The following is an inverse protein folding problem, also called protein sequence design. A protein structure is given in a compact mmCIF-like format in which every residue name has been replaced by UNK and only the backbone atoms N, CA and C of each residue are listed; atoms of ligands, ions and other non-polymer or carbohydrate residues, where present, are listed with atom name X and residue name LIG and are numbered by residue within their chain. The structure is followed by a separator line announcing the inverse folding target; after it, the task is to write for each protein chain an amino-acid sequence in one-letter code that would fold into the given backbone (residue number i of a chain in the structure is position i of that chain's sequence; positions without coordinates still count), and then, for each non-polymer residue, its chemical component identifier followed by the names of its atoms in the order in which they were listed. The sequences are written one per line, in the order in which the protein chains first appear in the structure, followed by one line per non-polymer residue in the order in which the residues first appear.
data_IF_597786670539
#
_entry.id   IF_597786670539
#
_cell.length_a   1.000
_cell.length_b   1.000
_cell.length_c   1.000
_cell.angle_alpha   90.00
_cell.angle_beta   90.00
_cell.angle_gamma   90.00
#
_symmetry.space_group_name_H-M   'P 1'
#
loop_
_entity.id
_entity.type
_entity.pdbx_description
1 polymer ?
#
# COMPACT_ATOMS: atom_id res chain seq x y z
N UNK A 1 -3.62 9.06 -12.10
CA UNK A 1 -5.09 9.43 -11.95
C UNK A 1 -5.44 8.80 -11.01
N UNK A 2 -6.12 9.50 -9.94
CA UNK A 2 -6.64 8.65 -8.85
C UNK A 2 -7.89 8.02 -9.30
N UNK A 3 -8.04 6.60 -8.77
CA UNK A 3 -9.03 5.64 -8.78
C UNK A 3 -9.92 6.37 -7.81
N UNK A 4 -11.19 6.18 -8.35
CA UNK A 4 -12.28 6.59 -7.57
C UNK A 4 -12.33 5.94 -6.38
N UNK A 5 -13.11 6.42 -4.89
CA UNK A 5 -13.19 5.47 -3.96
C UNK A 5 -14.16 4.40 -3.39
N UNK A 6 -15.25 4.92 -4.81
CA UNK A 6 -15.75 3.15 -4.61
C UNK A 6 -15.30 2.31 -5.32
N UNK A 7 -14.34 2.14 -6.32
CA UNK A 7 -13.98 1.30 -6.62
C UNK A 7 -12.47 0.93 -5.96
N UNK A 8 -11.87 1.61 -5.33
CA UNK A 8 -10.50 1.59 -4.28
C UNK A 8 -10.81 0.86 -3.22
N UNK A 9 -12.23 1.16 -2.61
CA UNK A 9 -12.21 0.35 -1.32
C UNK A 9 -12.53 -0.99 -1.53
N UNK A 10 -12.96 -1.99 -2.31
CA UNK A 10 -13.26 -2.89 -2.59
C UNK A 10 -12.62 -3.85 -3.26
N UNK A 11 -11.47 -2.97 -4.32
CA UNK A 11 -10.32 -3.65 -4.30
C UNK A 11 -9.44 -3.98 -3.40
N UNK A 12 -9.01 -3.26 -2.16
CA UNK A 12 -8.33 -2.81 -0.83
C UNK A 12 -8.71 -3.95 -0.03
N UNK A 13 -9.91 -4.08 -0.35
CA UNK A 13 -11.05 -5.32 0.78
C UNK A 13 -10.29 -7.08 -0.10
N UNK A 14 -10.24 -6.73 -1.24
CA UNK A 14 -10.28 -7.90 -1.73
C UNK A 14 -8.80 -8.01 -1.53
N UNK A 15 -7.97 -7.47 -1.50
CA UNK A 15 -6.22 -7.65 -1.27
C UNK A 15 -5.83 -7.46 -0.17
N UNK A 16 -6.49 -7.30 0.94
CA UNK A 16 -6.44 -7.50 2.30
C UNK A 16 -6.82 -8.89 3.05
N UNK A 17 -7.98 -9.20 2.62
CA UNK A 17 -8.62 -10.90 2.46
C UNK A 17 -7.31 -11.93 1.42
N UNK A 18 -7.01 -11.29 0.48
CA UNK A 18 -6.39 -12.21 -0.40
C UNK A 18 -5.11 -12.16 0.61
N UNK A 19 -4.12 -11.51 1.42
CA UNK A 19 -2.67 -11.36 2.03
C UNK A 19 -3.40 -12.70 3.22
N UNK A 20 -4.35 -12.26 4.11
CA UNK A 20 -4.67 -13.11 5.10
C UNK A 20 -4.65 -14.36 4.92
N UNK A 21 -5.56 -15.05 3.51
CA UNK A 21 -5.61 -16.26 3.02
C UNK A 21 -4.34 -16.45 2.06
N UNK A 22 -3.67 -16.05 1.40
CA UNK A 22 -2.26 -16.18 1.71
C UNK A 22 -1.59 -16.97 3.01
N UNK A 23 -1.58 -15.84 4.08
CA UNK A 23 -1.11 -16.36 5.01
C UNK A 23 -1.11 -17.21 5.94
N UNK A 24 -2.88 -17.79 5.75
CA UNK A 24 -3.26 -18.71 6.08
C UNK A 24 -2.89 -20.44 5.59
N UNK A 25 -3.34 -20.05 4.08
CA UNK A 25 -2.76 -21.21 3.28
C UNK A 25 -1.34 -21.67 3.62
N UNK A 26 -0.33 -20.62 3.52
CA UNK A 26 1.26 -20.87 3.67
C UNK A 26 1.82 -21.67 4.83
N UNK A 27 0.96 -21.05 6.33
CA UNK A 27 1.45 -21.18 7.56
C UNK A 27 3.00 -21.27 7.75
N UNK A 28 3.98 -20.84 7.28
CA UNK A 28 4.60 -20.71 6.67
C UNK A 28 5.77 -19.47 7.10
N UNK A 29 5.09 -18.37 7.40
CA UNK A 29 5.10 -16.83 7.77
C UNK A 29 5.83 -16.97 8.78
N UNK A 30 7.15 -17.04 8.93
CA UNK A 30 8.36 -17.07 10.10
C UNK A 30 8.38 -15.77 10.29
N UNK A 31 7.75 -15.04 10.01
CA UNK A 31 7.11 -13.45 10.54
C UNK A 31 7.44 -13.16 11.52
N UNK A 32 8.23 -12.69 12.35
CA UNK A 32 8.47 -12.88 13.77
C UNK A 32 7.62 -11.95 14.63
N UNK A 33 6.84 -11.54 13.75
CA UNK A 33 5.43 -10.16 14.21
C UNK A 33 4.34 -11.29 14.85
N UNK A 34 4.07 -12.05 13.74
CA UNK A 34 2.73 -12.74 13.36
C UNK A 34 2.69 -14.18 14.29
N UNK A 35 4.12 -14.41 14.65
CA UNK A 35 4.13 -15.79 15.13
C UNK A 35 3.53 -16.09 16.76
N UNK A 36 4.03 -14.97 17.34
CA UNK A 36 3.12 -15.20 18.63
C UNK A 36 1.70 -14.96 18.72
N UNK A 37 1.34 -14.39 17.60
CA UNK A 37 -0.40 -14.15 18.14
C UNK A 37 -1.00 -15.77 17.33
N UNK A 38 0.05 -16.11 16.08
CA UNK A 38 -0.89 -17.08 15.86
C UNK A 38 -1.00 -18.51 16.92
N UNK A 39 0.40 -18.47 17.47
CA UNK A 39 0.20 -19.88 18.49
C UNK A 39 -0.59 -19.18 19.66
N UNK A 40 -1.03 -18.12 19.88
CA UNK A 40 -1.95 -17.84 21.22
C UNK A 40 -3.04 -18.11 20.74
N UNK A 41 -3.76 -17.73 19.49
CA UNK A 41 -4.94 -17.46 19.24
C UNK A 41 -5.17 -18.43 18.15
N UNK A 42 -4.84 -19.24 17.42
CA UNK A 42 -4.58 -19.85 16.31
C UNK A 42 -4.44 -19.25 14.87
N UNK A 43 -4.67 -20.20 13.51
CA UNK A 43 -4.80 -19.37 12.49
C UNK A 43 -5.94 -18.33 12.03
N UNK A 44 -7.00 -18.83 12.90
CA UNK A 44 -8.56 -17.79 12.71
C UNK A 44 -7.92 -16.12 13.17
N UNK A 45 -7.18 -16.19 14.23
CA UNK A 45 -6.97 -14.66 14.43
C UNK A 45 -6.37 -13.83 13.22
N UNK A 46 -5.74 -14.59 12.13
CA UNK A 46 -5.51 -14.07 10.95
C UNK A 46 -6.96 -12.75 9.86
N UNK A 47 -7.72 -13.19 10.43
CA UNK A 47 -9.33 -12.48 10.03
C UNK A 47 -9.33 -11.39 11.04
N UNK A 48 -9.26 -11.30 11.93
CA UNK A 48 -9.54 -10.50 13.12
C UNK A 48 -8.45 -9.69 12.50
N UNK A 49 -6.93 -10.02 11.89
CA UNK A 49 -6.16 -8.54 12.29
C UNK A 49 -6.65 -8.24 10.67
N UNK A 50 -7.06 -8.93 9.78
CA UNK A 50 -7.57 -8.29 8.33
C UNK A 50 -8.94 -6.96 8.36
N UNK A 51 -9.35 -7.22 9.23
CA UNK A 51 -10.82 -6.56 9.87
C UNK A 51 -9.80 -5.36 10.07
N UNK A 52 -8.83 -5.40 11.42
CA UNK A 52 -8.29 -4.23 11.82
C UNK A 52 -7.40 -3.68 11.01
N UNK A 53 -6.98 -4.11 10.19
CA UNK A 53 -5.91 -3.67 9.29
C UNK A 53 -7.03 -2.78 8.23
N UNK A 54 -8.07 -2.59 7.85
CA UNK A 54 -9.16 -2.09 7.29
C UNK A 54 -9.06 -1.24 7.88
N UNK A 55 -10.03 -0.94 9.00
CA UNK A 55 -9.35 -0.30 9.90
C UNK A 55 -9.00 0.92 10.31
N UNK A 56 -7.47 0.28 10.40
CA UNK A 56 -6.12 1.41 10.50
C UNK A 56 -5.87 1.84 8.78
N UNK A 57 -6.84 1.07 7.47
CA UNK A 57 -6.74 1.74 6.03
C UNK A 57 -7.78 2.78 6.29
N UNK A 58 -8.72 2.85 6.97
CA UNK A 58 -9.69 3.61 6.86
C UNK A 58 -9.35 5.23 7.32
N UNK A 59 -8.43 5.04 8.81
CA UNK A 59 -7.94 5.98 9.64
C UNK A 59 -6.79 6.44 8.69
N UNK A 60 -6.11 5.94 7.93
CA UNK A 60 -4.76 6.19 7.31
C UNK A 60 -5.11 6.89 6.01
N UNK A 61 -6.29 6.38 5.73
CA UNK A 61 -6.97 7.32 3.87
C UNK A 61 -7.31 8.64 5.09
N UNK A 62 -8.42 9.32 5.85
CA UNK A 62 -8.95 10.15 6.10
C UNK A 62 -7.73 10.89 6.61
N UNK A 63 -6.76 10.23 7.56
CA UNK A 63 -5.93 11.46 7.79
C UNK A 63 -5.15 12.03 6.95
N UNK A 64 -4.40 10.87 6.05
CA UNK A 64 -3.46 11.24 4.91
C UNK A 64 -4.37 12.14 3.97
N UNK A 65 -5.33 11.66 3.58
CA UNK A 65 -6.18 12.33 2.55
C UNK A 65 -6.58 14.01 2.89
N UNK A 66 -6.90 13.72 3.93
CA UNK A 66 -7.03 15.38 4.70
C UNK A 66 -5.37 16.14 4.70
N UNK A 67 -4.28 15.19 5.14
CA UNK A 67 -2.97 15.99 5.23
C UNK A 67 -2.43 16.13 3.12
N UNK A 68 -2.92 15.86 2.51
CA UNK A 68 -2.71 16.19 0.92
C UNK A 68 -3.72 17.22 0.48
N UNK A 69 -4.96 17.06 0.50
CA UNK A 69 -5.78 18.47 0.40
C UNK A 69 -4.84 19.70 1.34
N UNK A 70 -4.92 19.53 2.45
CA UNK A 70 -4.74 20.86 2.99
C UNK A 70 -2.55 21.58 3.09
N UNK A 71 -2.20 20.17 2.94
CA UNK A 71 -0.94 20.92 2.76
C UNK A 71 -0.19 20.49 1.39
N UNK A 72 -0.60 19.14 0.79
CA UNK A 72 -0.28 19.60 -1.23
C UNK A 72 -1.17 20.26 -1.88
N UNK A 73 -2.06 20.95 -1.15
CA UNK A 73 -3.26 21.20 -2.17
C UNK A 73 -3.90 20.68 -3.37
N UNK A 74 -3.85 19.50 -3.18
CA UNK A 74 -4.28 18.23 -4.56
C UNK A 74 -5.64 18.31 -3.60
N UNK A 75 -7.16 18.48 -4.73
CA UNK A 75 -8.15 17.82 -4.79
C UNK A 75 -8.19 16.62 -4.42
N UNK A 76 -8.73 16.18 -3.77
CA UNK A 76 -9.01 14.25 -3.75
C UNK A 76 -8.29 13.63 -3.18
N UNK A 77 -7.65 14.30 -1.97
CA UNK A 77 -6.57 13.41 -0.97
C UNK A 77 -6.63 12.10 -1.03
N UNK A 78 -7.99 12.09 -0.36
CA UNK A 78 -8.37 10.67 0.13
C UNK A 78 -8.44 9.95 -1.24
N UNK A 79 -8.56 9.60 -2.25
CA UNK A 79 -8.48 9.13 -3.47
C UNK A 79 -6.85 8.69 -3.66
N UNK A 80 -5.75 9.64 -3.48
CA UNK A 80 -4.54 9.40 -3.66
C UNK A 80 -4.06 8.69 -2.56
N UNK A 81 -4.08 9.09 -2.17
CA UNK A 81 -3.93 8.14 -0.46
C UNK A 81 -4.62 6.40 -0.54
N UNK A 82 -6.04 6.27 -0.44
CA UNK A 82 -6.33 5.20 -1.46
C UNK A 82 -5.33 4.59 -2.51
N UNK A 83 -5.19 5.00 -3.33
CA UNK A 83 -4.73 4.88 -4.50
C UNK A 83 -3.08 4.19 -4.78
N UNK A 84 -2.57 5.11 -3.53
CA UNK A 84 -0.67 4.64 -3.14
C UNK A 84 -1.45 3.39 -2.39
N UNK A 85 -1.84 3.29 -1.48
CA UNK A 85 -2.02 1.94 -0.47
C UNK A 85 -2.33 0.63 -1.37
N UNK A 86 -3.32 1.00 -2.25
CA UNK A 86 -3.65 -0.16 -3.55
C UNK A 86 -2.45 -0.67 -3.95
N UNK A 87 -1.36 0.31 -4.51
CA UNK A 87 -0.16 0.28 -5.22
C UNK A 87 0.69 -0.45 -4.23
N UNK A 88 1.19 0.02 -3.00
CA UNK A 88 1.87 -0.35 -1.93
C UNK A 88 1.29 -1.78 -1.70
N UNK A 89 0.01 -2.46 -1.32
CA UNK A 89 -0.20 -3.82 -1.07
C UNK A 89 -0.28 -4.62 -2.44
N UNK A 90 -1.06 -4.06 -3.50
CA UNK A 90 -0.80 -5.03 -4.54
C UNK A 90 0.36 -5.54 -5.29
N UNK A 91 1.86 -4.60 -4.99
CA UNK A 91 3.06 -4.54 -5.11
C UNK A 91 3.64 -5.56 -3.97
N UNK A 92 3.14 -5.84 -2.86
CA UNK A 92 3.63 -6.31 -1.45
C UNK A 92 2.71 -7.80 -1.98
N UNK A 93 1.91 -8.38 -2.08
CA UNK A 93 1.12 -9.28 -2.32
C UNK A 93 1.46 -10.00 -3.69
N UNK A 94 1.80 -9.01 -4.73
CA UNK A 94 2.50 -9.69 -5.79
C UNK A 94 4.12 -10.77 -5.23
N UNK A 95 4.56 -9.61 -4.68
CA UNK A 95 6.21 -10.17 -4.02
C UNK A 95 5.53 -11.43 -3.32
N UNK A 96 4.99 -11.61 -2.16
CA UNK A 96 4.41 -12.67 -1.82
C UNK A 96 4.35 -13.99 -2.55
N UNK A 97 3.29 -13.39 -3.47
CA UNK A 97 2.89 -14.59 -4.25
C UNK A 97 3.60 -15.50 -5.15
N UNK A 98 4.19 -14.45 -5.43
CA UNK A 98 5.50 -15.08 -7.29
C UNK A 98 6.63 -15.01 -7.03
N UNK A 99 7.10 -13.95 -6.47
CA UNK A 99 8.72 -13.46 -6.12
C UNK A 99 9.69 -14.33 -4.43
N UNK A 100 8.64 -14.19 -3.60
CA UNK A 100 8.63 -14.98 -2.47
C UNK A 100 9.13 -16.32 -2.53
N UNK A 101 8.54 -17.54 -3.19
CA UNK A 101 8.65 -18.49 -3.21
C UNK A 101 9.84 -18.97 -4.45
N UNK A 102 9.98 -18.54 -5.16
CA UNK A 102 10.71 -18.45 -6.38
C UNK A 102 11.91 -18.00 -5.57
N UNK A 103 12.43 -16.98 -5.14
CA UNK A 103 13.03 -16.99 -4.20
C UNK A 103 13.64 -18.17 -3.01
N UNK A 104 12.82 -18.22 -2.25
CA UNK A 104 12.89 -19.14 -1.03
C UNK A 104 13.76 -20.47 -2.07
N UNK A 105 13.75 -20.91 -3.32
CA UNK A 105 14.45 -21.97 -3.78
C UNK A 105 15.93 -21.41 -4.41
N UNK A 106 16.17 -20.26 -4.04
CA UNK A 106 17.85 -19.66 -3.91
C UNK A 106 18.06 -19.07 -2.89
N UNK A 107 17.82 -19.49 -1.54
CA UNK A 107 18.58 -19.59 -0.23
C UNK A 107 17.88 -17.99 0.88
N UNK A 108 17.20 -18.79 1.83
CA UNK A 108 16.10 -17.94 2.50
C UNK A 108 16.79 -17.25 3.39
N UNK A 109 17.79 -16.47 3.05
CA UNK A 109 18.74 -15.69 4.49
C UNK A 109 18.04 -14.16 4.32
N UNK A 110 17.65 -14.03 3.30
CA UNK A 110 17.79 -11.95 2.89
C UNK A 110 16.54 -11.38 3.19
N UNK A 111 16.40 -11.24 4.36
CA UNK A 111 15.05 -10.24 4.67
C UNK A 111 15.23 -8.93 4.27
N UNK A 112 16.12 -8.30 3.90
CA UNK A 112 16.79 -7.20 3.12
C UNK A 112 15.86 -6.77 1.86
N UNK A 113 14.97 -7.82 0.90
CA UNK A 113 13.82 -7.44 0.08
C UNK A 113 12.81 -6.95 0.20
N UNK A 114 12.75 -6.74 1.30
CA UNK A 114 10.94 -5.95 1.94
C UNK A 114 11.68 -4.66 1.62
N UNK A 115 13.12 -3.81 1.86
CA UNK A 115 13.13 -2.56 1.32
C UNK A 115 12.98 -2.01 0.80
N UNK A 116 13.15 -2.46 -0.89
CA UNK A 116 12.91 -2.08 -2.06
C UNK A 116 11.12 -1.65 -2.53
N UNK A 117 10.29 -2.36 -1.64
CA UNK A 117 9.20 -2.77 -2.24
C UNK A 117 8.50 -1.51 -1.28
N UNK A 118 8.72 -1.57 -0.33
CA UNK A 118 8.39 -0.10 0.78
C UNK A 118 8.69 0.98 -0.26
N UNK A 119 9.70 1.54 -0.43
CA UNK A 119 10.39 2.66 -1.42
C UNK A 119 9.83 2.30 -2.74
N UNK A 120 9.54 1.77 -3.41
CA UNK A 120 8.46 1.78 -4.49
C UNK A 120 7.30 2.91 -4.30
N UNK A 121 6.45 2.65 -3.56
CA UNK A 121 5.58 3.69 -3.54
C UNK A 121 5.58 5.62 -3.28
N UNK A 122 6.75 5.12 -2.23
CA UNK A 122 7.41 6.29 -1.91
C UNK A 122 8.34 7.26 -3.17
N UNK A 123 9.01 6.83 -3.84
CA UNK A 123 9.53 6.91 -4.92
C UNK A 123 8.52 7.14 -6.50
N UNK A 124 7.43 6.78 -6.08
CA UNK A 124 6.22 7.04 -7.00
C UNK A 124 5.14 8.10 -6.83
N UNK A 125 5.13 8.29 -4.80
CA UNK A 125 4.67 9.76 -4.80
C UNK A 125 5.79 10.26 -4.60
N UNK A 126 6.92 10.28 -5.09
CA UNK A 126 7.66 11.88 -5.22
C UNK A 126 7.96 12.16 -6.41
N UNK A 127 7.76 11.04 -7.19
CA UNK A 127 8.22 11.65 -8.79
C UNK A 127 6.79 12.16 -8.75
N UNK A 128 5.20 11.72 -8.51
CA UNK A 128 4.13 12.22 -8.91
C UNK A 128 4.15 13.59 -8.53
N UNK A 129 4.57 13.75 -6.76
CA UNK A 129 4.44 15.21 -6.78
C UNK A 129 5.41 16.36 -7.63
N UNK A 130 6.98 15.69 -7.89
CA UNK A 130 7.29 16.02 -8.50
C UNK A 130 6.70 16.84 -10.30
N UNK A 131 6.38 16.05 -10.74
CA UNK A 131 5.58 15.77 -11.60
C UNK A 131 4.49 17.36 -11.75
N UNK A 132 3.55 17.30 -10.63
CA UNK A 132 2.63 17.97 -10.53
C UNK A 132 2.92 20.04 -10.78
N UNK A 133 4.21 19.61 -9.48
CA UNK A 133 4.46 20.99 -9.69
C UNK A 133 5.24 21.61 -10.70
N UNK A 134 6.01 20.80 -11.66
CA UNK A 134 6.94 21.31 -13.28
C UNK A 134 5.12 21.50 -14.24
N UNK A 135 4.03 20.83 -13.96
CA UNK A 135 2.96 21.25 -14.72
C UNK A 135 2.06 22.66 -14.36
N UNK A 136 2.31 23.09 -12.73
CA UNK A 136 1.66 24.69 -12.34
C UNK A 136 2.63 25.32 -12.96
N UNK A 137 4.29 25.42 -12.76
CA UNK A 137 4.66 26.37 -13.24
C UNK A 137 4.94 26.44 -14.82
N UNK A 138 4.51 25.95 -15.34
CA UNK A 138 4.66 26.13 -16.79
C UNK A 138 3.31 26.65 -17.17
N UNK A 139 2.01 26.33 -16.59
CA UNK A 139 0.71 27.24 -17.25
C UNK A 139 1.13 28.77 -16.35
N UNK A 140 1.68 28.97 -15.37
CA UNK A 140 2.24 30.28 -14.68
C UNK A 140 2.52 31.31 -15.89
N UNK A 141 3.64 30.47 -16.45
CA UNK A 141 5.04 31.13 -17.32
C UNK A 141 4.00 31.09 -18.57
N UNK A 142 3.13 29.99 -18.97
CA UNK A 142 2.31 30.85 -20.08
C UNK A 142 1.00 31.38 -20.39
N UNK A 143 0.47 32.33 -18.88
CA UNK A 143 -0.90 33.41 -19.01
C UNK A 143 0.16 34.23 -18.47
N UNK A 144 1.51 34.50 -18.25
CA UNK A 144 2.48 35.69 -18.19
C UNK A 144 2.68 36.25 -19.46
N UNK A 145 2.63 35.28 -20.43
CA UNK A 145 3.61 35.59 -21.93
C UNK A 145 2.30 35.68 -23.19
N UNK A 146 1.08 36.19 -22.25
CA UNK A 146 -0.02 36.89 -23.12
C UNK A 146 -0.54 37.58 -22.48
#
# INVERSE_FOLDING_TARGET
MALPKYISWPILILLVFLDASVTHITTKENTLLWRPLIEKFGVNILWVLAIVGLILFYLITKIGGWYVERVGRLPKGEEIVLTSLLIVFATYDTYKIFIRPSLDYLNPSNYYFIFPVLLLPVIIYSLWLEHHKHKKVQLVHKHRKE
#
